data_IF_057794561726
#
_entry.id   IF_057794561726
#
_cell.length_a   1.000
_cell.length_b   1.000
_cell.length_c   1.000
_cell.angle_alpha   90.00
_cell.angle_beta   90.00
_cell.angle_gamma   90.00
#
_symmetry.space_group_name_H-M   'P 1'
#
loop_
_entity.id
_entity.type
_entity.pdbx_description
1 polymer ?
#
# COMPACT_ATOMS: atom_id res chain seq x y z
N UNK A 1 42.05 7.61 70.23
CA UNK A 1 41.00 7.85 69.01
C UNK A 1 40.84 6.74 68.18
N UNK A 2 39.29 7.36 68.35
CA UNK A 2 38.10 6.49 67.51
C UNK A 2 37.73 6.62 66.22
N UNK A 3 37.90 6.18 65.24
CA UNK A 3 38.20 6.92 63.77
C UNK A 3 36.77 5.93 63.71
N UNK A 4 35.36 6.71 63.52
CA UNK A 4 34.04 6.16 62.77
C UNK A 4 33.96 6.52 61.24
N UNK A 5 34.10 5.57 60.69
CA UNK A 5 33.96 5.22 59.42
C UNK A 5 32.25 5.63 58.88
N UNK A 6 31.67 6.69 58.21
CA UNK A 6 30.35 7.13 58.02
C UNK A 6 30.52 6.09 55.62
N UNK A 7 29.30 4.92 56.17
CA UNK A 7 29.16 5.02 54.74
C UNK A 7 28.07 5.39 54.49
N UNK A 8 28.21 5.85 53.13
CA UNK A 8 27.67 6.59 52.24
C UNK A 8 26.81 5.62 51.83
N UNK A 9 25.26 5.31 51.56
CA UNK A 9 24.12 4.74 50.79
C UNK A 9 23.97 5.45 49.91
N UNK A 10 24.40 5.12 48.87
CA UNK A 10 23.70 5.94 47.35
C UNK A 10 22.49 4.89 47.05
N UNK A 11 21.66 5.79 47.28
CA UNK A 11 20.15 5.39 46.75
C UNK A 11 19.92 5.47 44.88
N UNK A 12 20.39 4.52 44.05
CA UNK A 12 20.17 4.51 42.40
C UNK A 12 18.67 4.56 42.65
N UNK A 13 17.49 5.79 42.19
CA UNK A 13 16.29 5.52 41.67
C UNK A 13 16.50 5.14 40.06
N UNK A 14 15.94 4.23 40.04
CA UNK A 14 15.56 3.57 38.63
C UNK A 14 14.20 4.31 38.66
N UNK A 15 14.42 5.07 37.72
CA UNK A 15 13.34 5.74 36.82
C UNK A 15 12.72 4.23 35.82
N UNK A 16 11.87 3.76 36.33
CA UNK A 16 11.65 2.79 35.32
C UNK A 16 10.24 4.20 34.37
N UNK A 17 10.71 3.99 32.82
CA UNK A 17 10.12 4.69 31.73
C UNK A 17 8.73 4.09 32.12
N UNK A 18 7.74 5.01 31.19
CA UNK A 18 6.62 4.14 30.91
C UNK A 18 6.37 2.87 30.04
N UNK A 19 6.57 1.60 30.39
CA UNK A 19 6.21 0.33 29.99
C UNK A 19 5.52 0.78 28.69
N UNK A 20 5.57 0.79 27.23
CA UNK A 20 4.82 1.01 26.34
C UNK A 20 3.61 0.00 26.69
N UNK A 21 2.15 0.15 27.13
CA UNK A 21 1.36 -0.60 27.23
C UNK A 21 1.37 -1.65 25.78
N UNK A 22 1.14 -3.25 25.93
CA UNK A 22 1.06 -3.67 25.00
C UNK A 22 -0.43 -3.52 24.59
N UNK A 23 -0.19 -3.21 23.20
CA UNK A 23 -1.07 -2.16 22.18
C UNK A 23 -2.80 -3.52 22.29
N UNK A 24 -3.67 -3.44 22.35
CA UNK A 24 -4.96 -4.54 22.91
C UNK A 24 -5.22 -4.80 21.50
N UNK A 25 -5.61 -6.19 21.09
CA UNK A 25 -5.89 -6.74 20.23
C UNK A 25 -7.49 -7.15 20.29
N UNK A 26 -8.22 -6.90 19.19
CA UNK A 26 -9.18 -7.01 19.23
C UNK A 26 -9.92 -8.58 18.48
N UNK A 27 -10.73 -8.86 18.67
CA UNK A 27 -11.15 -9.70 17.31
C UNK A 27 -11.78 -9.73 16.56
N UNK A 28 -11.13 -10.20 14.86
CA UNK A 28 -11.97 -9.93 14.12
C UNK A 28 -12.79 -11.43 13.35
N UNK A 29 -13.77 -10.82 12.82
CA UNK A 29 -14.65 -12.36 12.50
C UNK A 29 -15.08 -12.32 11.17
N UNK A 30 -14.76 -13.87 10.30
CA UNK A 30 -14.97 -13.69 8.51
C UNK A 30 -16.70 -13.09 8.30
N UNK A 31 -17.41 -12.33 7.85
CA UNK A 31 -18.51 -12.05 7.71
C UNK A 31 -18.86 -12.59 6.15
N UNK A 32 -17.90 -12.49 5.18
CA UNK A 32 -17.66 -12.83 3.90
C UNK A 32 -16.28 -12.57 3.12
N UNK A 33 -16.00 -13.53 1.76
CA UNK A 33 -15.19 -13.31 1.11
C UNK A 33 -15.73 -13.22 -0.33
N UNK A 34 -14.76 -12.47 -0.85
CA UNK A 34 -15.44 -12.72 -2.25
C UNK A 34 -13.63 -12.54 -3.49
N UNK A 35 -13.62 -12.90 -4.74
CA UNK A 35 -12.34 -13.38 -5.19
C UNK A 35 -12.53 -12.52 -6.56
N UNK A 36 -11.53 -12.08 -7.04
CA UNK A 36 -10.80 -11.74 -8.67
C UNK A 36 -9.68 -12.91 -9.00
N UNK A 37 -9.84 -13.53 -9.68
CA UNK A 37 -9.04 -14.61 -10.35
C UNK A 37 -7.64 -13.59 -11.25
N UNK A 38 -6.91 -14.05 -10.53
CA UNK A 38 -5.44 -13.46 -11.04
C UNK A 38 -5.18 -12.64 -12.58
N UNK A 39 -6.12 -13.95 -13.19
CA UNK A 39 -5.67 -13.84 -14.90
C UNK A 39 -6.93 -13.10 -15.53
N UNK A 40 -7.64 -12.17 -14.54
CA UNK A 40 -8.69 -11.30 -15.04
C UNK A 40 -8.33 -10.15 -15.80
N UNK A 41 -8.46 -10.21 -17.74
CA UNK A 41 -8.01 -9.26 -18.40
C UNK A 41 -8.90 -8.16 -18.71
N UNK A 42 -8.18 -7.32 -19.54
CA UNK A 42 -9.54 -5.92 -19.69
C UNK A 42 -8.45 -5.75 -21.03
N UNK A 43 -9.46 -5.32 -22.45
CA UNK A 43 -8.55 -4.78 -23.46
C UNK A 43 -7.98 -3.52 -23.33
N UNK A 44 -7.36 -2.57 -23.70
CA UNK A 44 -6.78 -1.35 -23.18
C UNK A 44 -8.43 -1.18 -24.22
N UNK A 45 -8.36 0.48 -24.42
CA UNK A 45 -8.82 1.24 -25.00
C UNK A 45 -8.69 1.27 -26.72
N UNK A 46 -9.84 1.36 -27.44
CA UNK A 46 -9.92 1.17 -28.98
C UNK A 46 -8.66 2.13 -29.24
N UNK A 47 -8.42 3.47 -28.88
CA UNK A 47 -7.96 4.45 -29.33
C UNK A 47 -6.43 4.48 -28.60
N UNK A 48 -6.19 3.22 -27.63
CA UNK A 48 -4.84 3.29 -27.06
C UNK A 48 -3.47 2.81 -28.22
N UNK A 49 -2.61 3.26 -27.85
CA UNK A 49 -1.31 3.15 -29.14
C UNK A 49 -1.42 1.15 -28.87
N UNK A 50 -1.08 0.73 -30.62
CA UNK A 50 -0.93 -0.48 -30.27
C UNK A 50 0.73 -1.23 -29.11
N UNK A 51 1.22 -0.43 -28.80
CA UNK A 51 1.81 -1.18 -27.87
C UNK A 51 1.11 -1.13 -26.15
N UNK A 52 0.15 -0.77 -26.21
CA UNK A 52 -0.50 -0.94 -24.90
C UNK A 52 -1.91 -2.32 -25.11
N UNK A 53 -2.06 -3.08 -26.40
CA UNK A 53 -2.73 -4.04 -26.49
C UNK A 53 -2.23 -4.92 -25.74
N UNK A 54 -0.98 -5.10 -25.16
CA UNK A 54 0.09 -6.22 -24.44
C UNK A 54 0.27 -5.90 -23.44
N UNK A 55 0.50 -6.03 -22.07
CA UNK A 55 1.00 -5.89 -20.86
C UNK A 55 2.04 -7.15 -20.31
N UNK A 56 3.18 -6.55 -19.64
CA UNK A 56 4.23 -7.50 -19.10
C UNK A 56 5.25 -7.69 -20.19
N UNK A 57 5.62 -6.81 -21.10
CA UNK A 57 6.68 -7.20 -22.02
C UNK A 57 7.82 -7.05 -21.48
N UNK A 58 8.16 -6.25 -20.40
CA UNK A 58 9.17 -6.08 -19.70
C UNK A 58 9.86 -6.37 -18.96
N UNK A 59 9.04 -7.45 -17.99
CA UNK A 59 9.34 -7.92 -16.79
C UNK A 59 10.77 -8.81 -16.70
N UNK A 60 11.50 -9.43 -17.72
CA UNK A 60 12.48 -9.36 -17.76
C UNK A 60 14.00 -9.05 -17.14
N UNK A 61 14.80 -9.81 -16.36
CA UNK A 61 15.51 -8.54 -15.91
C UNK A 61 17.05 -8.24 -16.07
N UNK A 62 17.30 -8.75 -17.69
CA UNK A 62 18.00 -7.88 -18.68
C UNK A 62 17.49 -7.31 -19.69
N UNK A 63 16.28 -6.83 -18.97
CA UNK A 63 15.74 -5.54 -20.01
C UNK A 63 15.32 -5.45 -21.22
N UNK A 64 15.45 -7.01 -21.41
CA UNK A 64 14.79 -7.49 -23.19
C UNK A 64 13.19 -7.55 -22.98
N UNK A 65 12.76 -6.59 -23.98
CA UNK A 65 11.24 -6.97 -24.51
C UNK A 65 10.70 -8.22 -24.82
N UNK A 66 10.01 -8.50 -24.53
CA UNK A 66 9.29 -10.10 -25.01
C UNK A 66 7.99 -9.59 -25.37
N UNK A 67 7.97 -10.12 -26.88
CA UNK A 67 7.08 -10.13 -27.48
C UNK A 67 5.77 -11.21 -27.79
N UNK A 68 6.34 -12.17 -27.56
CA UNK A 68 5.62 -13.68 -27.78
C UNK A 68 4.50 -13.63 -26.34
N UNK A 69 3.65 -13.61 -26.50
CA UNK A 69 2.13 -14.11 -25.73
C UNK A 69 2.56 -15.14 -24.79
N UNK A 70 2.50 -15.37 -23.44
CA UNK A 70 2.53 -15.99 -22.37
C UNK A 70 4.05 -16.97 -22.82
N UNK A 71 5.34 -16.22 -22.87
CA UNK A 71 6.63 -17.16 -23.41
C UNK A 71 7.17 -17.11 -21.91
N UNK A 72 6.98 -16.23 -20.79
CA UNK A 72 7.80 -16.33 -19.80
C UNK A 72 7.17 -16.31 -18.67
N UNK A 73 7.35 -17.55 -17.72
CA UNK A 73 6.71 -17.83 -16.28
C UNK A 73 6.79 -16.97 -15.53
N UNK A 74 5.99 -16.51 -15.05
CA UNK A 74 5.78 -15.91 -13.74
C UNK A 74 6.45 -16.62 -12.35
N UNK A 75 6.85 -15.52 -11.59
CA UNK A 75 7.55 -16.21 -10.69
C UNK A 75 7.57 -15.68 -8.94
N UNK A 76 7.62 -15.79 -8.51
CA UNK A 76 8.09 -15.38 -6.77
C UNK A 76 9.11 -16.32 -6.46
N UNK A 77 9.97 -15.47 -6.07
CA UNK A 77 11.59 -16.18 -5.90
C UNK A 77 12.08 -17.27 -6.91
N UNK A 78 12.20 -18.78 -5.78
CA UNK A 78 12.24 -20.06 -6.93
C UNK A 78 11.26 -20.56 -7.65
N UNK A 79 9.90 -20.06 -6.93
CA UNK A 79 8.72 -21.04 -7.19
C UNK A 79 8.25 -20.26 -8.76
N UNK A 80 7.39 -21.02 -9.09
CA UNK A 80 7.07 -20.60 -10.88
C UNK A 80 5.49 -20.82 -10.67
N UNK A 81 4.85 -19.81 -10.93
CA UNK A 81 3.68 -20.04 -10.98
C UNK A 81 2.90 -20.42 -11.93
N UNK A 82 1.40 -20.14 -11.86
CA UNK A 82 0.40 -21.02 -13.18
C UNK A 82 0.25 -20.08 -14.20
N UNK A 83 0.78 -18.85 -14.35
CA UNK A 83 0.75 -17.24 -15.18
C UNK A 83 1.61 -17.12 -15.72
N UNK A 84 1.71 -16.74 -17.18
CA UNK A 84 3.24 -16.28 -18.18
C UNK A 84 2.46 -15.06 -18.68
N UNK A 85 3.73 -14.00 -18.63
CA UNK A 85 3.70 -12.73 -19.69
C UNK A 85 4.13 -12.72 -21.33
N UNK A 86 4.42 -12.09 -21.32
CA UNK A 86 3.22 -10.82 -21.66
C UNK A 86 1.62 -11.55 -21.55
N UNK A 87 0.98 -10.61 -21.11
CA UNK A 87 -0.37 -11.07 -21.62
C UNK A 87 -1.17 -10.51 -22.46
N UNK A 88 -2.22 -10.67 -22.80
CA UNK A 88 -2.96 -10.39 -23.66
C UNK A 88 -4.14 -9.00 -23.62
N UNK A 89 -3.63 -7.76 -23.10
CA UNK A 89 -4.71 -7.39 -22.22
C UNK A 89 -3.84 -6.34 -21.08
N UNK A 90 -4.86 -5.67 -20.35
CA UNK A 90 -4.50 -4.95 -19.36
C UNK A 90 -5.15 -6.47 -18.20
N UNK A 91 -3.88 -6.46 -16.78
CA UNK A 91 -4.58 -7.23 -15.99
C UNK A 91 -4.91 -5.93 -14.69
N UNK A 92 -6.71 -7.14 -14.34
CA UNK A 92 -7.17 -6.02 -13.24
C UNK A 92 -6.61 -6.46 -12.19
N UNK A 93 -5.50 -5.99 -11.28
CA UNK A 93 -4.50 -6.64 -10.19
C UNK A 93 -3.97 -5.49 -9.93
N UNK A 94 -3.39 -5.98 -8.98
CA UNK A 94 -2.37 -5.08 -7.99
C UNK A 94 -3.53 -4.19 -7.25
N UNK A 95 -4.43 -4.48 -6.21
CA UNK A 95 -5.66 -3.51 -5.50
C UNK A 95 -4.71 -2.83 -4.89
N UNK A 96 -3.89 -1.57 -4.73
CA UNK A 96 -3.98 -0.85 -3.69
C UNK A 96 -5.38 0.23 -3.70
N UNK A 97 -5.18 0.77 -2.44
CA UNK A 97 -6.46 1.66 -2.12
C UNK A 97 -7.40 0.69 -2.18
N UNK A 98 -8.83 1.06 -1.25
CA UNK A 98 -10.22 0.74 -1.78
C UNK A 98 -10.87 1.94 -1.03
N UNK A 99 -12.19 2.55 -1.39
CA UNK A 99 -12.97 3.64 -0.78
C UNK A 99 -14.51 2.43 -1.05
N UNK A 100 -15.24 2.31 0.21
CA UNK A 100 -16.60 2.45 0.05
C UNK A 100 -17.44 3.60 -0.14
N UNK A 101 -18.27 3.01 -1.29
CA UNK A 101 -19.38 3.75 -1.90
C UNK A 101 -20.93 3.74 -1.40
N UNK A 102 -21.74 4.44 -1.00
CA UNK A 102 -23.05 5.05 -0.06
C UNK A 102 -23.79 4.22 -1.06
N UNK A 103 -23.36 3.37 -2.22
CA UNK A 103 -24.35 2.81 -3.01
C UNK A 103 -24.00 0.82 -3.38
N UNK A 104 -23.01 0.68 -2.41
CA UNK A 104 -22.62 -0.60 -2.17
C UNK A 104 -21.41 -1.19 -3.19
N UNK A 105 -20.96 -0.36 -3.98
CA UNK A 105 -19.50 -0.21 -4.73
C UNK A 105 -18.74 0.44 -3.80
N UNK A 106 -17.36 0.20 -4.92
CA UNK A 106 -16.28 0.29 -4.00
C UNK A 106 -15.59 0.07 -5.30
N UNK A 107 -14.37 1.88 -5.06
CA UNK A 107 -13.49 2.46 -6.46
C UNK A 107 -11.98 1.58 -5.32
N UNK A 108 -11.26 1.44 -6.12
CA UNK A 108 -10.18 1.03 -5.87
C UNK A 108 -9.04 0.94 -7.14
N UNK A 109 -7.98 0.90 -7.14
CA UNK A 109 -6.82 1.28 -8.41
C UNK A 109 -5.75 -0.43 -8.54
N UNK A 110 -5.52 -0.17 -9.94
CA UNK A 110 -4.09 -1.14 -10.02
C UNK A 110 -2.96 -0.07 -9.86
N UNK A 111 -2.22 -0.57 -9.27
CA UNK A 111 -1.03 0.03 -8.76
C UNK A 111 0.37 0.16 -9.97
N UNK A 112 1.49 0.10 -10.31
CA UNK A 112 2.26 0.52 -11.41
C UNK A 112 2.37 -0.77 -12.38
N UNK A 113 1.54 -2.00 -11.85
CA UNK A 113 1.65 -3.07 -11.96
C UNK A 113 2.66 -4.14 -12.44
N UNK A 114 3.52 -4.21 -12.59
CA UNK A 114 4.69 -5.18 -12.32
C UNK A 114 5.73 -4.66 -11.85
N UNK A 115 5.78 -4.20 -10.20
CA UNK A 115 6.89 -4.08 -9.29
C UNK A 115 7.98 -2.92 -9.74
N UNK A 116 7.78 -2.44 -10.94
CA UNK A 116 9.04 -1.30 -10.88
C UNK A 116 8.68 -0.33 -12.22
N UNK A 117 9.30 0.76 -12.23
CA UNK A 117 9.06 2.06 -13.54
C UNK A 117 9.70 1.01 -14.54
N UNK A 118 10.98 0.24 -14.80
CA UNK A 118 11.26 -0.18 -15.73
C UNK A 118 10.49 -1.33 -16.38
N UNK A 119 9.97 -2.07 -15.55
CA UNK A 119 8.99 -3.25 -15.95
C UNK A 119 7.52 -2.54 -16.69
N UNK A 120 7.29 -1.40 -15.99
CA UNK A 120 5.48 -1.16 -16.07
C UNK A 120 5.32 0.18 -17.11
N UNK A 121 6.35 -0.05 -18.12
CA UNK A 121 5.89 1.18 -19.12
C UNK A 121 5.02 0.62 -20.60
N UNK A 122 4.37 -0.47 -20.37
CA UNK A 122 3.64 -1.32 -21.19
C UNK A 122 1.97 -1.24 -19.67
N UNK A 123 2.19 -1.35 -19.10
CA UNK A 123 0.83 -1.74 -17.85
C UNK A 123 0.15 -0.19 -17.40
N UNK A 124 -1.31 0.06 -18.19
CA UNK A 124 -2.15 1.01 -18.60
C UNK A 124 -1.95 1.55 -16.44
N UNK A 125 -2.41 2.83 -16.17
CA UNK A 125 -2.56 3.08 -14.71
C UNK A 125 -4.76 3.27 -14.95
N UNK A 126 -5.26 2.43 -14.26
CA UNK A 126 -6.68 2.94 -14.36
C UNK A 126 -7.20 2.45 -12.98
N UNK A 127 -8.41 2.87 -12.90
CA UNK A 127 -9.00 3.14 -11.29
C UNK A 127 -10.48 2.23 -11.80
N UNK A 128 -10.96 1.34 -10.80
CA UNK A 128 -11.57 -0.12 -10.96
C UNK A 128 -13.01 0.69 -10.16
N UNK A 129 -14.53 0.44 -10.33
CA UNK A 129 -15.65 0.38 -9.52
C UNK A 129 -15.47 -1.25 -9.34
N UNK A 130 -15.78 -1.44 -8.19
CA UNK A 130 -16.03 -3.12 -8.25
C UNK A 130 -17.49 -3.08 -7.33
N UNK A 131 -18.07 -4.40 -7.09
CA UNK A 131 -19.17 -4.95 -6.30
C UNK A 131 -18.80 -6.32 -5.74
N UNK A 132 -18.37 -6.78 -4.64
CA UNK A 132 -18.58 -8.00 -3.88
C UNK A 132 -19.82 -8.28 -3.92
N UNK A 133 -19.86 -9.72 -3.76
CA UNK A 133 -20.98 -10.23 -3.87
C UNK A 133 -20.68 -11.53 -2.69
N UNK A 134 -21.04 -11.20 -1.75
CA UNK A 134 -20.49 -11.88 -0.33
C UNK A 134 -20.80 -13.22 -0.23
N UNK A 135 -22.00 -13.37 -1.11
CA UNK A 135 -22.75 -14.56 -0.67
C UNK A 135 -21.93 -15.67 -1.91
N UNK A 136 -21.97 -14.67 -2.99
CA UNK A 136 -21.15 -16.15 -3.95
C UNK A 136 -20.07 -16.19 -4.17
N UNK A 137 -19.02 -15.06 -3.57
CA UNK A 137 -17.78 -15.06 -3.50
C UNK A 137 -17.53 -14.43 -4.66
N UNK A 138 -18.04 -13.71 -5.39
CA UNK A 138 -17.59 -12.76 -7.05
C UNK A 138 -17.19 -11.47 -6.84
N UNK A 139 -16.37 -10.85 -7.35
CA UNK A 139 -16.16 -10.01 -7.98
C UNK A 139 -16.80 -9.26 -8.76
N UNK A 140 -17.95 -8.74 -9.09
CA UNK A 140 -18.11 -7.61 -10.40
C UNK A 140 -17.05 -6.50 -10.88
N UNK A 141 -16.31 -6.81 -11.41
CA UNK A 141 -16.14 -5.24 -12.28
C UNK A 141 -16.83 -4.13 -13.34
N UNK A 142 -17.27 -3.71 -12.38
CA UNK A 142 -18.59 -2.16 -12.83
C UNK A 142 -18.29 -1.55 -13.86
N UNK A 143 -16.56 -0.71 -13.61
CA UNK A 143 -16.04 0.37 -14.30
C UNK A 143 -14.50 -0.33 -14.00
N UNK A 144 -14.02 0.09 -15.42
CA UNK A 144 -12.58 0.38 -15.36
C UNK A 144 -12.67 1.42 -16.14
N UNK A 145 -11.59 2.64 -15.12
CA UNK A 145 -11.45 4.33 -16.05
C UNK A 145 -9.99 4.36 -16.20
N UNK A 146 -9.45 4.58 -17.36
CA UNK A 146 -8.05 4.67 -17.84
C UNK A 146 -7.48 6.08 -17.57
N UNK A 147 -6.78 6.15 -16.93
CA UNK A 147 -5.87 7.79 -16.74
C UNK A 147 -4.95 7.87 -17.95
N UNK A 148 -5.29 9.28 -18.05
CA UNK A 148 -4.92 10.09 -19.06
C UNK A 148 -3.91 11.73 -18.30
N UNK A 149 -3.76 12.01 -19.43
CA UNK A 149 -2.87 13.27 -19.40
C UNK A 149 -2.95 13.96 -20.53
N UNK A 150 -4.17 14.21 -21.65
CA UNK A 150 -4.08 15.05 -22.47
C UNK A 150 -3.97 16.34 -21.99
N UNK A 151 -4.06 16.72 -20.99
CA UNK A 151 -3.46 18.33 -21.00
C UNK A 151 -2.41 18.45 -20.44
N UNK A 152 -1.09 17.65 -20.68
CA UNK A 152 -0.04 17.72 -20.63
C UNK A 152 0.28 18.60 -19.42
N UNK A 153 -0.29 17.91 -17.94
CA UNK A 153 -0.16 18.42 -16.56
C UNK A 153 1.04 17.99 -15.74
N UNK A 154 1.34 16.32 -16.31
CA UNK A 154 2.83 16.19 -15.59
C UNK A 154 3.74 17.16 -16.00
N UNK A 155 4.83 17.42 -15.39
CA UNK A 155 5.64 18.39 -15.15
C UNK A 155 6.58 17.73 -15.91
N UNK A 156 7.20 16.28 -16.19
CA UNK A 156 7.96 15.56 -16.55
C UNK A 156 7.71 14.94 -18.51
N UNK A 157 8.53 14.53 -19.10
CA UNK A 157 7.63 13.74 -20.27
C UNK A 157 7.31 12.27 -19.62
N UNK A 158 6.24 12.27 -19.84
CA UNK A 158 5.50 10.72 -20.05
C UNK A 158 6.05 9.15 -20.79
N UNK A 159 5.51 8.11 -20.72
CA UNK A 159 6.20 6.99 -21.89
C UNK A 159 5.06 7.36 -23.01
N UNK A 160 3.91 7.86 -23.38
CA UNK A 160 3.25 8.51 -24.21
C UNK A 160 3.25 9.69 -24.74
N UNK A 161 4.73 10.65 -24.43
CA UNK A 161 4.44 11.78 -24.70
C UNK A 161 3.74 12.33 -25.99
N UNK A 162 4.09 11.76 -27.04
CA UNK A 162 3.46 11.66 -28.68
C UNK A 162 2.29 11.39 -28.58
N UNK A 163 1.74 10.16 -28.10
CA UNK A 163 0.32 9.86 -28.14
C UNK A 163 -1.06 11.03 -28.49
N UNK A 164 -2.02 10.48 -28.63
CA UNK A 164 -3.26 11.62 -28.67
C UNK A 164 -3.41 11.74 -27.21
N UNK A 165 -4.01 10.94 -26.80
CA UNK A 165 -4.79 10.72 -25.23
C UNK A 165 -3.64 10.77 -24.20
N UNK A 166 -2.39 10.42 -24.62
CA UNK A 166 -1.50 10.48 -23.42
C UNK A 166 -1.99 9.73 -22.00
N UNK A 167 -2.26 8.14 -22.38
CA UNK A 167 -2.41 7.32 -21.81
C UNK A 167 -1.57 7.00 -20.40
N UNK A 168 -1.52 7.27 -19.04
CA UNK A 168 -0.38 7.08 -18.34
C UNK A 168 -0.57 5.64 -17.69
N UNK A 169 1.02 5.09 -17.73
CA UNK A 169 1.59 4.22 -17.38
C UNK A 169 2.35 3.83 -16.17
N UNK A 170 2.45 2.45 -15.65
CA UNK A 170 3.27 2.07 -14.09
C UNK A 170 4.36 3.06 -14.23
N UNK A 171 5.27 3.26 -15.64
CA UNK A 171 6.21 3.78 -15.49
C UNK A 171 6.14 5.47 -15.51
N UNK A 172 5.07 5.76 -15.48
CA UNK A 172 5.13 7.55 -15.43
C UNK A 172 4.91 7.77 -13.67
N UNK A 173 3.62 6.98 -13.39
CA UNK A 173 3.71 7.08 -11.67
C UNK A 173 2.83 5.90 -11.28
N UNK A 174 2.92 5.37 -9.50
CA UNK A 174 2.86 4.91 -8.78
C UNK A 174 1.90 4.73 -7.91
N UNK A 175 0.66 4.50 -8.69
CA UNK A 175 -0.14 4.74 -7.86
C UNK A 175 -0.39 3.76 -6.65
N UNK A 176 -0.81 4.49 -5.36
CA UNK A 176 -1.58 3.73 -4.23
C UNK A 176 -2.93 3.71 -3.21
N UNK A 177 -3.05 4.84 -3.83
CA UNK A 177 -4.19 5.10 -2.65
C UNK A 177 -5.25 6.14 -3.22
N UNK A 178 -6.50 5.82 -2.99
CA UNK A 178 -7.63 6.67 -4.11
C UNK A 178 -8.59 7.40 -3.13
N UNK A 179 -8.88 8.73 -2.94
CA UNK A 179 -10.34 9.52 -2.70
C UNK A 179 -11.28 9.94 -3.62
N UNK A 180 -11.78 9.05 -3.70
CA UNK A 180 -13.20 9.48 -5.09
C UNK A 180 -13.64 11.18 -4.39
N UNK A 181 -14.01 12.28 -5.36
CA UNK A 181 -14.80 13.41 -4.98
C UNK A 181 -15.69 13.58 -5.74
N UNK A 182 -16.62 14.57 -5.56
CA UNK A 182 -17.50 15.02 -6.52
C UNK A 182 -17.12 14.96 -7.70
N UNK A 183 -16.19 15.92 -8.02
CA UNK A 183 -15.24 16.05 -9.62
C UNK A 183 -14.09 15.50 -9.62
N UNK A 184 -14.13 14.09 -9.33
CA UNK A 184 -13.12 13.69 -9.50
C UNK A 184 -12.47 12.44 -8.39
N UNK A 185 -11.32 12.47 -8.57
CA UNK A 185 -10.49 11.56 -7.43
C UNK A 185 -8.79 12.20 -7.08
N UNK A 186 -8.72 12.30 -5.74
CA UNK A 186 -7.37 12.48 -5.52
C UNK A 186 -6.53 10.55 -5.27
N UNK A 187 -5.47 10.85 -5.61
CA UNK A 187 -4.28 9.90 -5.94
C UNK A 187 -2.92 10.25 -4.92
N UNK A 188 -2.87 9.00 -4.27
CA UNK A 188 -1.44 9.29 -3.95
C UNK A 188 0.09 7.97 -4.55
N UNK A 189 0.77 8.40 -4.66
CA UNK A 189 1.48 8.17 -5.75
C UNK A 189 3.19 8.13 -4.81
N UNK A 190 4.16 6.75 -5.16
CA UNK A 190 5.01 7.08 -4.45
C UNK A 190 6.27 7.20 -5.78
N UNK A 191 6.16 7.38 -6.55
CA UNK A 191 7.55 8.21 -7.42
C UNK A 191 7.89 9.24 -6.94
N UNK A 192 7.22 10.36 -6.88
CA UNK A 192 7.30 11.96 -6.53
C UNK A 192 7.99 11.77 -5.13
N UNK A 193 7.38 11.63 -4.15
CA UNK A 193 5.66 11.36 -4.25
C UNK A 193 5.15 12.60 -4.44
N UNK A 194 3.98 12.40 -5.13
CA UNK A 194 2.85 13.29 -5.00
C UNK A 194 1.91 12.89 -4.98
N UNK A 195 1.20 13.76 -4.70
CA UNK A 195 -0.60 14.08 -5.10
C UNK A 195 -1.28 14.54 -6.43
N UNK A 196 -1.94 13.97 -6.78
CA UNK A 196 -2.52 13.62 -8.26
C UNK A 196 -3.97 13.78 -8.11
N UNK A 197 -4.23 14.66 -8.45
CA UNK A 197 -5.99 15.05 -9.06
C UNK A 197 -6.30 14.82 -10.41
N UNK A 198 -7.68 13.69 -10.70
CA UNK A 198 -7.93 13.54 -12.00
C UNK A 198 -9.11 14.22 -11.67
N UNK A 199 -10.01 14.09 -12.95
CA UNK A 199 -11.37 14.57 -12.80
C UNK A 199 -12.21 13.22 -13.19
N UNK A 200 -13.74 13.61 -13.47
CA UNK A 200 -14.28 12.10 -13.33
C UNK A 200 -14.19 11.25 -14.47
N UNK A 201 -13.52 11.65 -15.28
CA UNK A 201 -12.80 10.80 -16.66
C UNK A 201 -11.80 10.40 -16.87
N UNK A 202 -11.17 10.34 -15.42
CA UNK A 202 -9.98 10.01 -15.23
C UNK A 202 -8.78 10.99 -16.12
N UNK A 203 -9.25 12.24 -16.19
CA UNK A 203 -8.17 13.25 -17.09
C UNK A 203 -7.04 13.92 -15.84
N UNK A 204 -5.57 13.68 -15.70
CA UNK A 204 -5.31 14.51 -14.63
C UNK A 204 -5.38 16.08 -14.95
N UNK A 205 -5.42 16.56 -13.78
CA UNK A 205 -5.44 18.26 -13.61
C UNK A 205 -4.75 18.49 -12.74
N UNK A 206 -3.94 18.10 -11.80
CA UNK A 206 -2.79 18.45 -11.22
C UNK A 206 -1.82 17.33 -10.36
N UNK A 207 -0.79 18.32 -10.51
CA UNK A 207 0.29 17.26 -9.57
C UNK A 207 0.55 18.30 -8.68
N UNK A 208 1.13 17.32 -7.46
CA UNK A 208 1.36 18.64 -6.54
C UNK A 208 2.70 17.35 -6.04
N UNK A 209 3.74 18.15 -5.97
CA UNK A 209 5.14 17.60 -4.98
C UNK A 209 4.60 17.84 -3.91
N UNK A 210 4.96 16.59 -2.92
CA UNK A 210 5.55 16.98 -1.27
C UNK A 210 6.33 17.41 -0.42
N UNK A 211 6.40 18.32 0.68
CA UNK A 211 7.03 18.99 1.33
C UNK A 211 6.76 18.92 2.73
N UNK A 212 7.42 18.89 3.29
CA UNK A 212 7.87 17.90 4.73
C UNK A 212 8.67 18.78 5.71
N UNK A 213 8.28 19.67 6.68
CA UNK A 213 9.12 20.65 7.58
C UNK A 213 10.06 22.04 6.34
N UNK A 214 9.06 21.97 5.29
CA UNK A 214 9.50 23.56 4.23
C UNK A 214 10.40 22.52 3.27
N UNK A 215 10.85 21.28 3.28
CA UNK A 215 12.03 20.61 2.78
C UNK A 215 11.10 19.86 1.30
N UNK A 216 11.28 19.50 0.15
CA UNK A 216 11.07 18.70 -0.86
C UNK A 216 11.05 16.87 -0.22
N UNK A 217 10.31 16.05 -0.42
CA UNK A 217 10.50 15.07 0.10
C UNK A 217 10.20 14.07 -1.70
N UNK A 218 11.50 13.41 -1.48
CA UNK A 218 11.88 12.67 -3.05
C UNK A 218 12.41 11.75 -3.56
N UNK A 219 11.88 10.13 -3.75
CA UNK A 219 11.94 8.97 -3.70
C UNK A 219 13.38 8.94 -4.72
N UNK A 220 13.75 8.19 -5.32
CA UNK A 220 14.67 7.39 -6.67
C UNK A 220 14.33 7.81 -7.57
N UNK A 221 13.26 7.33 -7.61
CA UNK A 221 12.39 7.25 -8.90
C UNK A 221 11.59 8.44 -9.42
N UNK A 222 11.56 9.30 -8.91
CA UNK A 222 10.83 10.79 -8.81
C UNK A 222 11.45 11.53 -10.41
N UNK A 223 10.68 11.89 -11.10
CA UNK A 223 11.58 11.88 -12.58
C UNK A 223 12.12 13.28 -12.50
N UNK A 224 12.07 14.42 -12.05
CA UNK A 224 12.72 15.52 -11.80
C UNK A 224 14.62 15.44 -11.16
N UNK A 225 14.75 13.93 -10.63
CA UNK A 225 15.80 13.92 -10.02
C UNK A 225 16.83 13.45 -11.30
N UNK A 226 17.80 14.36 -11.21
CA UNK A 226 18.63 14.17 -12.52
C UNK A 226 19.88 14.06 -12.04
N UNK A 227 20.63 12.70 -12.74
CA UNK A 227 21.97 12.79 -12.15
C UNK A 227 23.41 13.47 -13.23
N UNK A 228 24.29 14.17 -12.97
CA UNK A 228 24.86 15.26 -13.39
C UNK A 228 25.80 14.17 -14.50
N UNK A 229 25.94 15.13 -15.45
CA UNK A 229 27.45 14.01 -16.42
C UNK A 229 28.83 14.00 -15.63
N UNK A 230 28.59 14.95 -14.89
CA UNK A 230 30.27 15.08 -14.24
C UNK A 230 29.97 14.24 -12.45
N UNK A 231 30.25 13.07 -11.78
CA UNK A 231 29.89 12.82 -11.19
C UNK A 231 30.47 13.53 -9.92
N UNK A 232 31.45 14.09 -9.76
CA UNK A 232 32.15 14.99 -8.62
C UNK A 232 31.86 16.16 -7.87
N UNK A 233 30.38 16.31 -8.82
CA UNK A 233 29.41 17.28 -8.08
C UNK A 233 28.26 16.58 -7.29
N UNK A 234 27.73 16.89 -6.16
CA UNK A 234 26.46 16.43 -5.06
C UNK A 234 25.69 15.93 -5.82
N UNK A 235 25.61 14.79 -6.25
CA UNK A 235 24.09 14.80 -6.14
C UNK A 235 23.11 14.81 -5.48
N UNK A 236 21.97 15.31 -6.58
CA UNK A 236 20.64 15.53 -5.85
C UNK A 236 20.29 14.96 -4.55
N UNK A 237 19.49 15.04 -3.64
CA UNK A 237 19.57 14.23 -2.70
C UNK A 237 18.08 14.01 -2.52
N UNK A 238 17.72 12.79 -2.49
CA UNK A 238 16.59 11.86 -2.64
C UNK A 238 16.58 11.93 -0.87
N UNK A 239 15.72 11.50 -0.07
CA UNK A 239 15.59 11.54 1.53
C UNK A 239 14.23 10.44 1.75
N UNK A 240 14.26 9.85 0.45
CA UNK A 240 13.13 8.41 0.63
C UNK A 240 13.87 7.16 0.32
N UNK A 241 13.27 5.88 0.61
CA UNK A 241 13.92 4.83 -0.38
C UNK A 241 12.83 4.49 -1.23
N UNK A 242 13.47 3.83 -2.74
CA UNK A 242 12.62 3.36 -3.33
C UNK A 242 11.09 2.87 -3.05
N UNK A 243 10.41 2.96 -3.60
CA UNK A 243 8.68 2.61 -3.00
C UNK A 243 8.99 3.04 -1.63
N UNK A 244 8.08 4.29 -1.49
CA UNK A 244 8.11 4.57 -0.09
C UNK A 244 7.37 5.90 -0.50
N UNK A 245 7.11 6.48 -1.45
CA UNK A 245 5.91 7.78 -0.94
C UNK A 245 4.44 7.72 -0.22
N UNK A 246 3.47 7.84 -1.30
CA UNK A 246 2.07 7.79 -0.63
C UNK A 246 1.52 6.14 -1.10
N UNK A 247 1.92 5.64 -0.04
CA UNK A 247 1.07 3.78 -0.01
C UNK A 247 -0.28 4.19 0.30
N UNK A 248 -0.60 5.22 1.66
CA UNK A 248 -2.25 5.18 1.95
C UNK A 248 -2.69 7.26 1.96
N UNK A 249 -3.78 7.31 1.57
CA UNK A 249 -4.28 8.50 1.80
C UNK A 249 -5.71 8.88 2.07
N UNK A 250 -6.09 9.01 2.98
CA UNK A 250 -7.39 9.50 4.13
C UNK A 250 -7.70 10.72 3.57
N UNK A 251 -9.16 10.68 3.70
CA UNK A 251 -9.74 12.04 3.46
C UNK A 251 -10.89 12.27 4.72
N UNK A 252 -10.66 13.78 5.32
CA UNK A 252 -11.42 14.09 6.24
C UNK A 252 -13.23 13.98 5.42
N UNK A 253 -13.88 13.69 6.74
CA UNK A 253 -15.37 13.82 6.78
C UNK A 253 -16.17 14.78 5.93
N UNK A 254 -15.41 16.12 5.42
CA UNK A 254 -16.13 16.87 4.90
C UNK A 254 -15.48 17.49 3.95
N UNK A 255 -14.36 16.69 3.37
CA UNK A 255 -13.72 16.68 2.53
C UNK A 255 -12.41 18.06 2.04
N UNK A 256 -12.73 18.71 3.19
CA UNK A 256 -11.36 19.77 3.14
C UNK A 256 -9.85 19.80 3.70
N UNK A 257 -9.83 18.07 4.19
CA UNK A 257 -7.91 17.71 3.95
C UNK A 257 -7.90 16.38 3.54
N UNK A 258 -6.93 16.03 3.03
CA UNK A 258 -6.38 15.04 3.21
C UNK A 258 -4.70 14.83 3.80
N UNK A 259 -4.80 13.39 4.22
CA UNK A 259 -3.61 13.24 5.02
C UNK A 259 -2.81 12.15 4.21
N UNK A 260 -2.02 12.33 4.14
CA UNK A 260 -1.32 11.32 2.86
C UNK A 260 -0.43 10.41 3.96
N UNK A 261 -0.16 9.21 3.85
CA UNK A 261 0.63 8.54 5.15
C UNK A 261 1.80 7.85 3.86
N UNK A 262 3.43 8.26 3.90
CA UNK A 262 4.14 7.49 3.60
C UNK A 262 4.27 6.38 3.86
N UNK A 263 4.97 5.62 3.20
CA UNK A 263 5.23 4.02 3.04
C UNK A 263 6.68 3.64 3.72
N UNK A 264 7.64 4.66 3.32
CA UNK A 264 9.19 5.16 4.13
C UNK A 264 9.02 6.01 4.81
N UNK A 265 9.81 6.13 5.78
CA UNK A 265 10.72 6.47 6.67
C UNK A 265 11.59 8.22 6.15
N UNK A 266 11.64 8.94 6.14
CA UNK A 266 12.19 10.30 5.78
C UNK A 266 13.39 10.25 5.92
N UNK A 267 14.66 9.91 5.62
CA UNK A 267 15.68 10.13 5.82
C UNK A 267 16.34 11.43 6.05
N UNK A 268 17.10 11.98 7.27
CA UNK A 268 17.75 13.23 7.87
C UNK A 268 18.91 13.64 7.37
N UNK A 269 18.96 14.54 7.72
CA UNK A 269 20.08 15.44 6.85
C UNK A 269 22.07 14.65 7.23
N UNK A 270 21.69 13.58 8.74
CA UNK A 270 22.16 12.71 9.07
C UNK A 270 22.33 11.54 8.35
N UNK A 271 21.89 10.69 7.43
CA UNK A 271 21.70 9.73 7.06
C UNK A 271 21.00 8.51 7.35
N UNK A 272 20.20 9.18 8.87
CA UNK A 272 19.80 8.46 9.60
C UNK A 272 18.09 8.18 9.20
N UNK A 273 17.10 7.16 9.12
CA UNK A 273 15.84 7.42 8.93
C UNK A 273 15.32 8.01 10.10
N UNK A 274 14.07 8.78 10.22
CA UNK A 274 13.01 9.07 11.15
C UNK A 274 12.90 8.04 12.22
N UNK A 275 12.72 8.22 13.41
CA UNK A 275 12.72 7.37 14.25
C UNK A 275 12.16 8.34 15.22
N UNK A 276 11.08 7.39 16.18
CA UNK A 276 10.65 7.98 17.79
C UNK A 276 10.50 6.92 18.78
N UNK A 277 10.82 6.90 19.52
CA UNK A 277 11.24 6.13 21.07
C UNK A 277 12.06 4.97 20.58
N UNK A 278 13.20 4.86 19.50
CA UNK A 278 13.79 3.80 18.96
C UNK A 278 13.01 3.29 17.95
N UNK A 279 11.59 2.93 17.77
CA UNK A 279 11.14 2.70 16.63
C UNK A 279 11.20 3.61 15.26
N UNK A 280 11.59 2.80 13.91
CA UNK A 280 11.36 3.72 12.86
C UNK A 280 10.14 4.10 12.56
N UNK A 281 9.63 5.49 12.14
CA UNK A 281 8.44 6.34 12.11
C UNK A 281 8.36 6.94 10.84
N UNK A 282 6.87 6.45 9.96
CA UNK A 282 6.93 7.39 8.77
C UNK A 282 6.22 8.64 8.99
N UNK A 283 5.36 9.31 8.78
CA UNK A 283 4.99 10.47 8.34
C UNK A 283 3.35 10.26 7.76
N UNK A 284 2.60 11.03 8.52
CA UNK A 284 0.94 11.60 8.13
C UNK A 284 1.44 12.85 8.25
N UNK A 285 0.57 13.37 7.13
CA UNK A 285 1.15 14.42 6.47
C UNK A 285 -0.29 15.26 5.63
N UNK A 286 -0.94 16.37 6.32
CA UNK A 286 -1.86 17.12 6.01
C UNK A 286 -1.54 18.21 5.26
N UNK A 287 -3.01 18.15 3.84
CA UNK A 287 -3.34 18.46 2.63
C UNK A 287 -4.41 19.85 2.65
N UNK A 288 -4.38 20.28 2.83
CA UNK A 288 -5.70 21.36 2.41
C UNK A 288 -6.28 21.27 0.79
N UNK A 289 -7.23 21.15 0.56
CA UNK A 289 -7.74 20.70 -0.96
C UNK A 289 -7.89 21.99 -1.44
N UNK A 290 -8.42 23.18 -0.52
CA UNK A 290 -9.19 24.34 -1.25
C UNK A 290 -8.23 25.30 -1.73
N UNK A 291 -6.98 25.01 -0.44
CA UNK A 291 -5.74 26.29 -1.12
C UNK A 291 -4.87 25.52 -2.10
N UNK A 292 -5.02 24.30 -2.18
CA UNK A 292 -3.85 23.02 -2.88
C UNK A 292 -2.62 23.34 -2.03
N UNK A 293 -2.36 23.34 -0.96
CA UNK A 293 -1.22 23.34 -0.16
C UNK A 293 -0.97 21.98 1.19
N UNK A 294 0.12 22.03 1.14
CA UNK A 294 0.43 20.73 2.69
C UNK A 294 0.87 22.30 3.53
N UNK A 295 -0.21 21.38 4.68
CA UNK A 295 -0.52 22.61 6.00
C UNK A 295 0.62 22.74 6.84
N UNK A 296 2.07 22.12 6.82
CA UNK A 296 2.57 21.92 7.60
C UNK A 296 2.48 21.24 9.14
N UNK A 297 1.31 20.82 9.07
CA UNK A 297 0.66 19.91 9.69
C UNK A 297 1.39 18.33 9.69
N UNK A 298 2.07 17.74 10.61
CA UNK A 298 2.40 16.39 10.37
C UNK A 298 2.03 15.32 11.57
N UNK A 299 2.35 14.27 11.74
CA UNK A 299 2.19 12.78 13.06
C UNK A 299 2.91 12.09 12.39
N UNK A 300 3.93 11.76 13.43
CA UNK A 300 4.39 10.31 12.90
C UNK A 300 3.32 8.84 13.56
N UNK A 301 4.03 7.97 12.70
CA UNK A 301 3.04 6.69 12.59
C UNK A 301 4.37 5.82 12.77
N UNK A 302 4.95 5.24 13.98
CA UNK A 302 5.86 4.63 14.91
C UNK A 302 5.53 3.30 14.15
N UNK A 303 6.46 1.98 13.44
CA UNK A 303 6.36 1.11 13.42
C UNK A 303 6.25 -0.09 14.59
N UNK A 304 5.76 -1.33 14.90
CA UNK A 304 5.44 -2.33 15.68
C UNK A 304 7.28 -2.87 15.60
N UNK A 305 7.70 -3.79 16.00
CA UNK A 305 9.30 -4.19 16.67
C UNK A 305 9.46 -5.35 14.49
N UNK A 306 8.23 -6.03 14.29
CA UNK A 306 8.20 -6.67 12.81
C UNK A 306 7.75 -6.07 11.95
N UNK A 307 7.30 -4.71 11.97
CA UNK A 307 6.70 -4.16 11.29
C UNK A 307 7.63 -3.51 10.18
N UNK A 308 7.24 -3.50 8.89
CA UNK A 308 8.38 -2.90 8.23
C UNK A 308 7.65 -1.90 6.94
N UNK A 309 6.83 -2.18 6.62
CA UNK A 309 5.47 -1.40 5.61
C UNK A 309 4.21 -0.88 6.27
N UNK A 310 3.67 -0.24 5.36
CA UNK A 310 2.37 -0.41 5.70
C UNK A 310 1.57 -0.67 4.59
N UNK A 311 0.08 -0.79 4.22
CA UNK A 311 -0.52 -0.93 3.48
C UNK A 311 -2.28 0.36 2.99
N UNK A 312 -2.96 0.26 3.17
CA UNK A 312 -3.74 1.21 3.07
C UNK A 312 -4.17 2.13 4.51
N UNK A 313 -4.74 3.66 3.87
CA UNK A 313 -5.04 4.10 5.28
C UNK A 313 -6.46 5.26 5.14
N UNK A 314 -7.52 4.77 6.11
CA UNK A 314 -8.70 5.75 5.80
C UNK A 314 -9.11 5.92 7.23
N UNK A 315 -9.80 7.49 7.18
CA UNK A 315 -10.65 8.23 8.32
C UNK A 315 -11.95 7.17 8.47
N UNK A 316 -11.93 6.95 9.90
CA UNK A 316 -13.26 6.31 10.46
C UNK A 316 -14.20 7.55 10.76
N UNK A 317 -13.50 8.81 11.55
CA UNK A 317 -14.28 9.57 11.58
C UNK A 317 -13.47 10.97 11.68
N UNK A 318 -13.31 12.09 12.41
CA UNK A 318 -12.47 13.37 12.93
C UNK A 318 -11.22 13.10 13.00
N UNK A 319 -10.98 12.28 13.82
CA UNK A 319 -9.56 12.22 14.47
C UNK A 319 -9.03 10.53 14.44
N UNK A 320 -10.13 9.19 14.00
CA UNK A 320 -9.16 8.01 14.34
C UNK A 320 -9.61 7.97 12.83
N UNK A 321 -8.40 6.68 12.29
CA UNK A 321 -8.37 5.74 11.13
C UNK A 321 -8.03 4.48 11.11
N UNK A 322 -7.94 4.05 10.45
CA UNK A 322 -7.70 2.52 9.82
C UNK A 322 -6.18 2.63 9.25
N UNK A 323 -5.33 2.04 9.35
CA UNK A 323 -3.94 1.99 8.82
C UNK A 323 -3.67 -0.16 9.17
N UNK A 324 -3.34 -0.27 8.14
CA UNK A 324 -2.29 -1.78 7.90
C UNK A 324 -1.07 -1.61 7.86
N UNK A 325 -0.60 -2.29 8.92
CA UNK A 325 0.75 -2.20 9.26
C UNK A 325 1.06 -4.00 8.89
N UNK A 326 2.16 -4.26 8.29
CA UNK A 326 3.13 -5.27 7.38
C UNK A 326 4.32 -5.90 7.65
N UNK A 327 4.50 -7.01 7.67
CA UNK A 327 6.08 -7.29 7.55
C UNK A 327 5.81 -8.05 5.82
N UNK A 328 6.89 -8.31 5.62
CA UNK A 328 7.57 -8.76 3.72
C UNK A 328 6.92 -10.11 3.91
N UNK A 329 6.78 -10.82 5.00
CA UNK A 329 6.80 -11.97 5.09
C UNK A 329 5.35 -12.82 4.24
N UNK A 330 5.14 -13.74 3.62
CA UNK A 330 4.40 -14.72 2.65
C UNK A 330 4.13 -15.73 2.41
N UNK A 331 3.06 -16.22 2.69
CA UNK A 331 2.54 -17.68 2.86
C UNK A 331 2.24 -17.80 4.40
N UNK A 332 1.77 -19.18 4.84
CA UNK A 332 2.03 -19.75 6.07
C UNK A 332 3.14 -20.62 6.72
N UNK A 333 2.77 -20.71 7.94
CA UNK A 333 3.71 -21.10 8.82
C UNK A 333 4.06 -22.63 8.80
N UNK A 334 2.71 -23.20 8.79
CA UNK A 334 2.67 -24.76 8.34
C UNK A 334 3.55 -25.51 6.98
N UNK A 335 3.92 -24.30 5.96
CA UNK A 335 4.75 -24.51 4.83
C UNK A 335 5.99 -24.12 4.81
N UNK A 336 6.15 -23.58 5.79
CA UNK A 336 7.68 -22.82 5.83
C UNK A 336 8.61 -23.70 5.12
N UNK A 337 9.40 -23.33 4.81
CA UNK A 337 10.96 -23.65 4.04
C UNK A 337 11.99 -24.64 5.69
N UNK A 338 12.29 -25.49 5.64
CA UNK A 338 12.90 -26.16 6.56
C UNK A 338 14.39 -25.55 6.54
N UNK A 339 14.55 -24.95 5.68
CA UNK A 339 16.01 -24.06 5.91
C UNK A 339 15.78 -22.78 4.74
N UNK A 340 15.51 -21.57 5.27
CA UNK A 340 15.22 -20.31 4.76
C UNK A 340 16.41 -19.75 3.33
N UNK A 341 17.52 -20.66 3.72
CA UNK A 341 18.34 -19.77 3.05
C UNK A 341 18.90 -20.90 2.01
N UNK A 342 17.93 -21.81 1.47
CA UNK A 342 17.92 -22.67 0.32
C UNK A 342 16.03 -23.14 0.26
N UNK A 343 15.68 -21.83 -0.03
CA UNK A 343 14.52 -22.02 -0.61
C UNK A 343 14.40 -23.10 -1.85
N UNK A 344 12.76 -23.86 -1.20
CA UNK A 344 12.60 -24.98 -2.44
C UNK A 344 11.26 -24.32 -3.31
N UNK A 345 10.47 -25.24 -4.31
CA UNK A 345 9.52 -24.34 -5.08
C UNK A 345 7.86 -24.80 -4.13
N UNK A 346 8.66 -25.82 -3.13
CA UNK A 346 7.21 -26.17 -2.52
C UNK A 346 7.05 -25.44 -0.81
N UNK A 347 7.42 -25.05 -0.72
CA UNK A 347 8.08 -24.16 0.54
C UNK A 347 7.63 -22.49 0.75
N UNK A 348 7.41 -22.10 1.83
CA UNK A 348 7.77 -20.28 2.00
C UNK A 348 8.64 -20.20 2.50
N UNK A 349 9.52 -19.21 2.38
CA UNK A 349 11.12 -18.92 2.18
C UNK A 349 10.58 -18.02 3.82
N UNK A 350 9.89 -17.22 3.68
CA UNK A 350 9.48 -16.10 4.64
C UNK A 350 8.10 -15.70 5.35
N UNK A 351 7.68 -17.15 5.78
CA UNK A 351 6.30 -16.68 6.03
C UNK A 351 5.45 -15.63 6.91
N UNK A 352 4.37 -15.23 6.69
CA UNK A 352 3.72 -13.84 7.65
C UNK A 352 3.85 -14.02 8.86
N UNK A 353 4.47 -13.15 9.47
CA UNK A 353 4.09 -12.83 11.11
C UNK A 353 3.73 -11.66 11.33
N UNK A 354 3.18 -10.78 10.73
CA UNK A 354 2.89 -9.60 11.13
C UNK A 354 1.78 -8.89 9.88
N UNK A 355 0.86 -9.26 10.32
CA UNK A 355 -0.65 -8.45 9.11
C UNK A 355 -1.51 -8.20 10.40
N UNK A 356 -1.50 -6.83 10.35
CA UNK A 356 -2.29 -6.35 11.33
C UNK A 356 -3.34 -5.14 10.76
N UNK A 357 -4.39 -4.69 11.01
CA UNK A 357 -4.94 -3.19 11.25
C UNK A 357 -5.26 -2.71 12.13
N UNK A 358 -4.85 -1.68 12.51
CA UNK A 358 -4.49 -0.54 13.55
C UNK A 358 -5.87 0.44 13.24
N UNK A 359 -6.75 0.48 14.96
CA UNK A 359 -7.05 2.16 14.73
C UNK A 359 -6.22 2.84 15.46
N UNK A 360 -5.95 3.89 14.92
CA UNK A 360 -5.12 4.89 15.49
C UNK A 360 -5.99 6.21 15.46
N UNK A 361 -5.04 7.36 16.29
CA UNK A 361 -5.76 8.55 16.52
C UNK A 361 -4.45 9.34 16.29
N UNK A 362 -5.12 10.63 15.71
CA UNK A 362 -4.41 11.79 15.05
C UNK A 362 -5.13 12.96 15.69
N UNK A 363 -4.89 14.19 15.75
CA UNK A 363 -5.75 15.02 16.15
C UNK A 363 -4.78 16.32 16.39
N UNK A 364 -5.26 17.36 16.54
CA UNK A 364 -4.56 18.92 17.43
C UNK A 364 -3.75 18.88 18.49
N UNK A 365 -3.81 17.84 19.43
CA UNK A 365 -3.65 17.69 20.56
C UNK A 365 -2.12 16.96 20.35
N UNK A 366 -1.93 15.95 19.51
CA UNK A 366 -0.49 15.33 19.23
C UNK A 366 0.55 16.05 17.58
N UNK A 367 0.04 17.22 16.91
CA UNK A 367 0.78 17.45 16.00
C UNK A 367 2.13 17.51 16.27
N UNK A 368 3.36 16.87 15.06
CA UNK A 368 4.61 16.73 15.45
C UNK A 368 4.51 15.86 16.33
N UNK A 369 3.94 14.99 16.93
CA UNK A 369 4.04 13.96 17.63
C UNK A 369 3.53 12.38 16.82
N UNK A 370 3.99 11.08 18.21
CA UNK A 370 3.01 9.87 17.40
C UNK A 370 1.76 10.08 17.24
N UNK A 371 0.99 9.36 16.04
CA UNK A 371 0.04 8.86 16.70
C UNK A 371 -0.62 8.28 17.38
N UNK A 372 -1.71 7.80 18.67
CA UNK A 372 -2.15 7.17 19.26
C UNK A 372 -2.41 5.81 18.49
N UNK A 373 -2.03 4.42 18.86
CA UNK A 373 -2.34 3.45 18.79
C UNK A 373 -3.38 2.84 19.29
N UNK A 374 -4.41 2.78 19.40
CA UNK A 374 -5.79 2.46 20.18
C UNK A 374 -5.74 0.33 20.48
N UNK A 375 -5.28 -0.34 18.91
CA UNK A 375 -5.39 -1.10 19.14
C UNK A 375 -5.79 -1.75 17.87
N UNK A 376 -5.68 -3.03 17.53
CA UNK A 376 -5.44 -4.04 15.95
C UNK A 376 -6.55 -5.09 16.05
N UNK A 377 -6.51 -5.53 15.10
CA UNK A 377 -6.99 -6.59 14.52
C UNK A 377 -5.46 -7.62 14.06
N UNK A 378 -5.61 -9.27 14.05
CA UNK A 378 -4.80 -9.38 13.42
C UNK A 378 -5.11 -10.64 12.22
N UNK A 379 -4.89 -9.76 11.07
CA UNK A 379 -5.32 -11.14 10.26
C UNK A 379 -4.80 -12.15 9.33
N UNK A 380 -3.61 -12.53 10.45
CA UNK A 380 -3.66 -14.02 10.31
C UNK A 380 -4.17 -14.71 11.56
N UNK A 381 -5.19 -14.18 12.09
CA UNK A 381 -6.02 -14.82 13.36
C UNK A 381 -7.42 -14.56 13.41
N UNK A 382 -8.28 -14.78 11.88
CA UNK A 382 -9.55 -13.99 11.95
C UNK A 382 -10.35 -15.39 12.15
N UNK A 383 -10.97 -14.92 12.86
CA UNK A 383 -12.34 -16.39 13.52
C UNK A 383 -13.08 -16.60 12.32
N UNK A 384 -13.41 -17.63 11.72
CA UNK A 384 -14.16 -18.53 11.05
C UNK A 384 -15.46 -19.17 11.19
N UNK A 385 -16.63 -18.83 11.80
CA UNK A 385 -17.33 -19.57 12.97
C UNK A 385 -17.98 -20.33 12.16
N UNK A 386 -18.32 -20.05 10.60
CA UNK A 386 -19.12 -20.83 9.73
C UNK A 386 -18.07 -21.97 9.46
N UNK A 387 -16.43 -22.58 9.71
CA UNK A 387 -15.81 -22.78 8.67
C UNK A 387 -16.26 -23.01 7.79
N UNK A 388 -16.06 -22.04 6.75
CA UNK A 388 -16.34 -21.92 5.61
C UNK A 388 -15.53 -22.24 4.72
N UNK A 389 -15.43 -23.41 3.82
CA UNK A 389 -14.78 -23.97 2.65
C UNK A 389 -13.84 -23.25 1.91
N UNK A 390 -14.03 -21.86 2.24
CA UNK A 390 -12.92 -20.78 1.51
C UNK A 390 -11.69 -20.82 1.88
N UNK A 391 -11.23 -20.62 0.51
CA UNK A 391 -9.22 -20.75 0.61
C UNK A 391 -9.33 -19.70 1.92
N UNK A 392 -7.90 -19.98 2.36
CA UNK A 392 -7.50 -19.79 3.61
C UNK A 392 -8.12 -20.22 4.85
N UNK A 393 -9.55 -21.31 4.88
CA UNK A 393 -10.20 -20.86 6.38
C UNK A 393 -9.47 -22.76 6.56
N UNK A 394 -9.26 -22.40 8.16
CA UNK A 394 -8.72 -23.74 8.40
C UNK A 394 -8.76 -24.12 9.83
N UNK A 395 -9.12 -25.41 10.62
CA UNK A 395 -9.70 -24.96 12.18
C UNK A 395 -10.75 -24.23 12.56
N UNK A 396 -11.37 -23.28 11.25
CA UNK A 396 -11.99 -22.74 12.41
C UNK A 396 -11.64 -20.84 12.14
N UNK A 397 -10.33 -20.70 11.70
CA UNK A 397 -9.35 -19.70 11.64
C UNK A 397 -9.10 -19.24 9.65
N UNK A 398 -9.71 -18.53 9.72
CA UNK A 398 -8.94 -17.40 8.07
C UNK A 398 -7.81 -16.53 8.20
N UNK A 399 -7.12 -16.89 7.15
CA UNK A 399 -5.80 -15.66 7.60
C UNK A 399 -5.38 -15.18 5.98
N UNK A 400 -4.85 -14.15 6.23
CA UNK A 400 -4.56 -13.01 4.33
C UNK A 400 -3.01 -13.29 4.85
N UNK A 401 -2.43 -14.15 4.57
CA UNK A 401 -0.52 -14.68 4.64
C UNK A 401 -0.13 -14.16 3.45
N UNK A 402 -0.50 -12.57 2.54
CA UNK A 402 -0.07 -11.97 1.99
C UNK A 402 1.28 -11.33 2.09
N UNK A 403 1.87 -11.37 0.84
CA UNK A 403 3.00 -10.40 1.15
C UNK A 403 2.31 -8.77 0.87
N UNK A 404 1.85 -8.51 0.24
CA UNK A 404 1.16 -7.00 0.37
C UNK A 404 -0.68 -7.68 0.97
N UNK A 405 -1.00 -6.54 1.65
CA UNK A 405 -1.58 -6.23 1.94
C UNK A 405 -2.65 -4.72 1.91
N UNK A 406 -3.30 -4.47 1.16
CA UNK A 406 -3.23 -2.94 0.66
C UNK A 406 -4.80 -2.08 0.39
N UNK A 407 -5.69 -2.97 1.28
CA UNK A 407 -7.04 -1.92 0.91
C UNK A 407 -8.10 -2.58 2.40
N UNK A 408 -8.61 -1.35 2.94
CA UNK A 408 -9.00 -1.12 4.22
C UNK A 408 -10.06 0.07 4.17
N UNK A 409 -11.24 -0.28 4.18
CA UNK A 409 -12.38 0.71 4.56
C UNK A 409 -13.36 0.13 5.28
N UNK A 410 -14.14 1.24 5.99
CA UNK A 410 -15.28 0.84 6.83
C UNK A 410 -16.37 0.82 5.78
N UNK A 411 -17.13 -0.73 5.75
CA UNK A 411 -18.09 -0.37 5.11
C UNK A 411 -19.61 -0.03 5.79
N UNK A 412 -20.16 -0.63 6.81
CA UNK A 412 -20.74 -0.07 8.00
C UNK A 412 -20.29 0.30 9.37
N UNK A 413 -21.16 0.10 10.35
CA UNK A 413 -20.92 0.53 12.02
C UNK A 413 -20.32 -0.74 12.29
N UNK A 414 -19.98 -1.84 11.95
CA UNK A 414 -19.31 -3.11 12.35
C UNK A 414 -18.68 -3.66 11.69
N UNK A 415 -18.58 -3.37 10.15
CA UNK A 415 -17.56 -3.78 9.38
C UNK A 415 -16.96 -3.12 8.84
N UNK A 416 -15.45 -4.03 8.07
CA UNK A 416 -14.47 -3.26 7.34
C UNK A 416 -14.67 -4.24 6.28
N UNK A 417 -13.88 -3.65 4.47
CA UNK A 417 -13.79 -4.44 4.21
C UNK A 417 -11.96 -4.75 3.91
N UNK A 418 -11.05 -5.08 3.49
CA UNK A 418 -9.98 -5.70 3.63
C UNK A 418 -9.51 -6.69 2.46
N UNK A 419 -8.48 -5.77 1.48
CA UNK A 419 -8.16 -6.99 0.54
C UNK A 419 -6.68 -6.91 0.36
N UNK A 420 -6.39 -8.23 -0.89
CA UNK A 420 -4.67 -7.70 -1.32
C UNK A 420 -4.45 -7.27 -2.23
N UNK A 421 -3.25 -6.73 -2.33
CA UNK A 421 -2.38 -6.40 -3.71
C UNK A 421 -1.69 -7.80 -4.05
N UNK A 422 -2.22 -8.46 -5.16
CA UNK A 422 -1.96 -10.06 -5.60
C UNK A 422 -0.24 -9.57 -6.18
N UNK A 423 0.33 -8.13 -6.40
CA UNK A 423 1.41 -8.55 -6.64
C UNK A 423 2.19 -9.03 -8.15
N UNK A 424 0.94 -9.00 -9.40
CA UNK A 424 0.57 -10.08 -10.23
C UNK A 424 1.86 -9.91 -11.39
N UNK A 425 2.48 -10.96 -11.73
CA UNK A 425 2.58 -12.41 -11.36
C UNK A 425 3.67 -12.83 -10.67
N UNK A 426 3.83 -11.94 -9.22
CA UNK A 426 5.05 -12.08 -8.77
C UNK A 426 4.81 -12.73 -7.13
N UNK A 427 3.77 -12.74 -7.01
CA UNK A 427 3.79 -13.20 -5.39
C UNK A 427 2.78 -14.68 -5.75
N UNK A 428 3.07 -14.99 -4.73
CA UNK A 428 2.52 -16.57 -4.55
C UNK A 428 2.33 -17.15 -2.79
N UNK A 429 1.24 -15.93 -2.01
CA UNK A 429 1.19 -16.60 -0.62
C UNK A 429 0.48 -17.58 -0.43
N UNK A 430 -0.73 -17.83 -0.89
CA UNK A 430 -1.90 -18.23 -0.65
C UNK A 430 -1.46 -19.89 -1.33
N UNK A 431 -0.78 -19.89 -2.39
CA UNK A 431 -0.28 -21.15 -2.72
C UNK A 431 1.05 -20.97 -3.13
N UNK A 432 1.73 -22.49 -3.32
CA UNK A 432 3.20 -22.40 -3.44
C UNK A 432 3.16 -22.40 -5.12
N UNK A 433 2.57 -22.56 -5.68
CA UNK A 433 2.70 -22.89 -7.33
C UNK A 433 1.28 -21.95 -8.05
N UNK A 434 0.88 -21.05 -7.43
CA UNK A 434 -0.37 -20.04 -8.07
C UNK A 434 0.00 -18.98 -7.71
N UNK A 435 0.07 -17.70 -8.67
CA UNK A 435 -0.13 -16.23 -8.01
C UNK A 435 -1.36 -16.08 -7.86
N UNK A 436 -1.03 -15.15 -7.35
CA UNK A 436 -2.43 -14.29 -6.07
C UNK A 436 -3.38 -14.54 -6.83
N UNK A 437 -4.78 -14.42 -6.22
CA UNK A 437 -5.51 -13.58 -6.57
C UNK A 437 -5.93 -12.16 -5.70
N UNK A 438 -6.72 -11.19 -6.53
CA UNK A 438 -7.10 -10.34 -5.49
C UNK A 438 -7.95 -11.23 -4.46
N UNK A 439 -7.83 -11.30 -3.30
CA UNK A 439 -8.94 -11.96 -2.45
C UNK A 439 -9.62 -10.51 -1.72
N UNK A 440 -10.96 -10.30 -1.07
CA UNK A 440 -11.59 -9.39 -0.54
C UNK A 440 -12.55 -9.96 0.92
N UNK A 441 -11.92 -9.35 2.26
CA UNK A 441 -12.65 -10.27 3.23
C UNK A 441 -13.68 -8.72 3.62
N UNK A 442 -14.65 -9.54 3.83
CA UNK A 442 -15.71 -8.40 4.51
C UNK A 442 -15.44 -9.15 6.58
N UNK A 443 -14.74 -8.22 6.75
CA UNK A 443 -14.33 -8.21 8.92
C UNK A 443 -15.20 -8.04 9.72
N UNK A 444 -16.40 -8.77 10.60
CA UNK A 444 -17.37 -8.12 11.81
C UNK A 444 -15.99 -7.53 12.82
N UNK A 445 -15.66 -6.83 12.87
CA UNK A 445 -14.89 -5.52 14.09
C UNK A 445 -15.38 -4.52 15.08
N UNK A 446 -16.69 -4.99 15.29
CA UNK A 446 -17.47 -4.01 16.08
C UNK A 446 -16.80 -3.48 17.35
N UNK A 447 -15.96 -4.27 17.48
CA UNK A 447 -15.36 -4.10 18.92
C UNK A 447 -13.95 -2.81 18.72
N UNK A 448 -13.13 -3.13 17.77
CA UNK A 448 -12.04 -2.12 17.38
C UNK A 448 -13.03 -1.03 16.91
N UNK A 449 -13.74 -1.17 15.80
CA UNK A 449 -14.10 0.26 15.71
C UNK A 449 -15.24 1.54 16.90
N UNK A 450 -15.39 0.48 17.95
CA UNK A 450 -16.05 1.51 18.56
C UNK A 450 -15.00 1.44 19.85
N UNK A 451 -13.65 0.66 20.16
CA UNK A 451 -12.34 1.37 21.06
C UNK A 451 -12.00 2.79 21.32
N UNK A 452 -11.44 3.34 22.02
CA UNK A 452 -11.55 4.95 22.64
C UNK A 452 -10.17 5.11 22.83
#
# INVERSE_FOLDING_TARGET
MKNTLLASVSFVLLIAGPAAADQQEFPAKLAGQAVLPANTLVAAPDDAPEFLKHSGKFTTADRKRTEALGSVPGKDGVRVTDLKLPFDGQPIQGFSGIKTMPDGTFWTLSDNGFGSKANSSDAMLFLHRVKFDWKTGKVEVVKNLFLSDPDKKAPFPIVLEGAGKRYLTGADFDIESVQPVADGFWIGEEFGPYLLKFDTEGRLTDVISTTVDGKPVMSPDNPVVSVQANPTAKVPVFNLKRSGGFEGLAMSKDGSKLYGLLEGAIYRDDGKMESVDGHTAIRVIEFDTASKNWTGRTWFYPFEEKGVSIGDFNMLDDTTALVIERDNGAGTKDKACADPKQPKPDCFEAPAELKRIYKIEFNDANVGKSVRKIGYIDLLNIHDPDNNKKAGSKDGIYDMPFVTIENVDRVDATHIVVGNDNNLPFSAGRAVDKADNNEFSLLEVSELLNAK
#
